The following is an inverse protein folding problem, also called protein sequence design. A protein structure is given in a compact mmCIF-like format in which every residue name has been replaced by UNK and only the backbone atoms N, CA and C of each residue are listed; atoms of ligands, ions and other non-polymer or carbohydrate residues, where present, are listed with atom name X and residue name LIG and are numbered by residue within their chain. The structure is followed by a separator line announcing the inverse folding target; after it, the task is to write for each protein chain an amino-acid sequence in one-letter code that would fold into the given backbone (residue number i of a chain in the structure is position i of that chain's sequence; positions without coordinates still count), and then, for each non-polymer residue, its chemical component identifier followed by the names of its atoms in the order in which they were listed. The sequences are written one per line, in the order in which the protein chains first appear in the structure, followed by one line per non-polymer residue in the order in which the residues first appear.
data_IF_749404562310
#
_entry.id   IF_749404562310
#
_cell.length_a   1.000
_cell.length_b   1.000
_cell.length_c   1.000
_cell.angle_alpha   90.00
_cell.angle_beta   90.00
_cell.angle_gamma   90.00
#
_symmetry.space_group_name_H-M   'P 1'
#
loop_
_entity.id
_entity.type
_entity.pdbx_description
1 polymer ?
#
# COMPACT_ATOMS: atom_id res chain seq x y z
N UNK A 1 0.52 -23.46 -2.64
CA UNK A 1 0.52 -24.74 -1.40
C UNK A 1 -0.81 -24.99 -1.09
N UNK A 2 -1.12 -26.38 -1.15
CA UNK A 2 -2.06 -26.63 -0.78
C UNK A 2 -1.95 -26.51 1.12
N UNK A 3 -1.17 -26.29 1.26
CA UNK A 3 -1.18 -26.10 3.08
C UNK A 3 -1.11 -24.43 3.24
N UNK A 4 -2.16 -23.96 4.19
CA UNK A 4 -1.65 -22.73 4.87
C UNK A 4 -0.51 -22.47 5.67
N UNK A 5 0.20 -21.62 4.81
CA UNK A 5 1.34 -20.98 6.31
C UNK A 5 0.61 -20.62 7.33
N UNK A 6 1.40 -20.36 8.80
CA UNK A 6 1.27 -19.89 9.26
C UNK A 6 1.64 -18.26 10.01
N UNK A 7 0.72 -17.27 10.01
CA UNK A 7 0.69 -15.94 9.54
C UNK A 7 2.40 -15.97 10.89
N UNK A 8 3.50 -14.52 10.24
CA UNK A 8 4.53 -14.74 10.82
C UNK A 8 3.84 -13.39 12.38
N UNK A 9 2.84 -13.16 11.83
CA UNK A 9 2.17 -12.53 13.45
C UNK A 9 2.50 -13.58 14.71
N UNK A 10 2.09 -14.58 14.06
CA UNK A 10 1.89 -15.89 15.28
C UNK A 10 2.74 -16.75 15.54
N UNK A 11 3.89 -16.70 15.03
CA UNK A 11 5.25 -17.45 14.64
C UNK A 11 6.20 -17.24 16.10
N UNK A 12 5.75 -16.03 17.09
CA UNK A 12 6.27 -16.21 18.33
C UNK A 12 7.43 -14.86 18.44
N UNK A 13 8.00 -14.70 16.72
CA UNK A 13 9.14 -13.73 17.02
C UNK A 13 8.93 -13.15 15.44
N UNK A 14 7.98 -11.91 16.06
CA UNK A 14 8.01 -10.83 14.81
C UNK A 14 9.13 -10.45 13.95
N UNK A 15 9.78 -10.56 13.18
CA UNK A 15 10.70 -10.32 12.51
C UNK A 15 10.61 -8.66 11.64
N UNK A 16 11.92 -7.93 11.60
CA UNK A 16 11.76 -6.69 11.21
C UNK A 16 11.25 -6.20 10.09
N UNK A 17 11.11 -6.98 9.38
CA UNK A 17 10.78 -6.96 7.82
C UNK A 17 8.59 -6.73 7.97
N UNK A 18 8.14 -8.20 8.63
CA UNK A 18 6.54 -7.98 9.25
C UNK A 18 6.27 -6.47 10.20
N UNK A 19 7.18 -6.42 10.77
CA UNK A 19 6.71 -5.07 11.57
C UNK A 19 6.73 -3.79 10.56
N UNK A 20 7.69 -3.76 9.85
CA UNK A 20 7.81 -2.52 8.83
C UNK A 20 6.74 -2.39 8.18
N UNK A 21 6.03 -3.75 7.62
CA UNK A 21 5.18 -3.82 6.46
C UNK A 21 3.72 -3.58 7.67
N UNK A 22 3.90 -4.20 8.42
CA UNK A 22 2.50 -3.55 9.04
C UNK A 22 2.11 -2.23 9.71
N UNK A 23 3.20 -1.48 9.78
CA UNK A 23 3.63 0.14 10.19
C UNK A 23 3.25 0.46 9.23
N UNK A 24 3.54 0.42 8.02
CA UNK A 24 3.36 1.27 6.83
C UNK A 24 1.76 1.07 6.19
N UNK A 25 1.22 -0.20 6.28
CA UNK A 25 -0.30 -0.50 5.63
C UNK A 25 -1.03 -0.04 7.04
N UNK A 26 -0.57 0.34 8.19
CA UNK A 26 -1.51 0.72 9.49
C UNK A 26 -1.53 2.59 9.27
N UNK A 27 -0.48 2.66 8.78
CA UNK A 27 -0.16 4.46 8.32
C UNK A 27 -0.78 4.64 7.72
N UNK A 28 -0.60 3.90 6.58
CA UNK A 28 -1.67 4.61 5.43
C UNK A 28 -3.25 4.12 4.88
N UNK A 29 -3.84 3.53 6.38
CA UNK A 29 -5.32 3.43 6.26
C UNK A 29 -5.33 4.65 7.32
N UNK A 30 -4.54 4.64 8.30
CA UNK A 30 -5.34 5.92 9.38
C UNK A 30 -4.96 7.50 8.80
N UNK A 31 -4.71 7.39 7.53
CA UNK A 31 -4.49 8.88 7.04
C UNK A 31 -5.53 8.87 6.26
N UNK A 32 -6.65 7.91 5.76
CA UNK A 32 -7.49 8.06 5.06
C UNK A 32 -8.71 8.01 6.09
N UNK A 33 -8.84 7.33 6.94
CA UNK A 33 -9.89 6.88 7.81
C UNK A 33 -10.24 7.74 8.57
N UNK A 34 -11.61 8.06 9.22
CA UNK A 34 -11.65 8.59 10.68
C UNK A 34 -12.53 7.85 11.49
N UNK A 35 -11.22 7.34 12.20
CA UNK A 35 -11.53 6.65 13.31
C UNK A 35 -12.35 7.04 14.45
N UNK A 36 -13.16 8.17 14.63
CA UNK A 36 -13.80 9.14 15.13
C UNK A 36 -15.69 8.41 14.66
N UNK A 37 -15.60 8.80 13.40
CA UNK A 37 -16.89 8.25 12.75
C UNK A 37 -16.80 6.42 12.79
N UNK A 38 -15.90 5.94 12.79
CA UNK A 38 -16.14 4.52 13.21
C UNK A 38 -16.16 3.72 14.35
N UNK A 39 -16.12 5.18 15.83
CA UNK A 39 -16.48 4.76 16.89
C UNK A 39 -15.47 3.80 18.09
N UNK A 40 -15.85 3.18 18.68
CA UNK A 40 -15.51 2.00 19.46
C UNK A 40 -15.38 1.10 18.64
N UNK A 41 -14.39 0.67 17.86
CA UNK A 41 -14.51 -0.44 17.31
C UNK A 41 -13.05 -0.63 16.95
N UNK A 42 -12.21 -2.21 16.38
CA UNK A 42 -11.41 -2.77 15.94
C UNK A 42 -11.59 -3.14 14.49
N UNK A 43 -10.65 -2.91 13.75
CA UNK A 43 -10.80 -3.76 12.29
C UNK A 43 -9.19 -4.28 12.26
N UNK A 44 -9.65 -5.41 12.40
CA UNK A 44 -8.45 -6.23 11.76
C UNK A 44 -8.36 -6.90 10.24
N UNK A 45 -6.78 -6.13 9.64
CA UNK A 45 -6.55 -6.16 8.34
C UNK A 45 -5.33 -6.95 8.16
N UNK A 46 -6.24 -8.22 7.48
CA UNK A 46 -4.63 -9.51 7.33
C UNK A 46 -4.83 -9.72 5.68
N UNK A 47 -3.36 -9.45 5.96
CA UNK A 47 -2.92 -9.32 4.19
C UNK A 47 -2.35 -10.87 3.83
N UNK A 48 -2.43 -11.49 3.07
CA UNK A 48 -2.34 -12.77 2.93
C UNK A 48 -1.79 -12.83 1.22
N UNK A 49 -0.88 -12.61 1.10
CA UNK A 49 0.09 -12.97 -0.34
C UNK A 49 0.14 -14.33 -1.01
N UNK A 50 -1.04 -14.51 -1.91
CA UNK A 50 -1.08 -15.75 -2.48
C UNK A 50 0.04 -15.92 -3.64
N UNK A 51 0.31 -14.93 -3.88
CA UNK A 51 1.82 -15.12 -5.48
C UNK A 51 2.38 -14.07 -5.13
N UNK A 52 3.89 -14.07 -4.72
CA UNK A 52 4.81 -12.87 -4.52
C UNK A 52 5.32 -12.83 -6.09
N UNK A 53 5.57 -11.48 -6.12
CA UNK A 53 6.45 -11.19 -7.19
C UNK A 53 7.29 -9.63 -6.22
N UNK A 54 7.62 -8.85 -7.07
CA UNK A 54 8.05 -7.58 -6.33
C UNK A 54 6.52 -6.70 -6.00
N UNK A 55 6.73 -5.90 -4.88
CA UNK A 55 5.89 -4.47 -4.52
C UNK A 55 4.84 -5.26 -3.86
N UNK A 56 4.97 -6.29 -3.06
CA UNK A 56 4.03 -7.03 -2.40
C UNK A 56 3.50 -6.51 -1.03
N UNK A 57 4.60 -5.18 -0.32
CA UNK A 57 3.81 -3.89 0.48
C UNK A 57 3.11 -3.18 -0.01
N UNK A 58 3.08 -2.41 -1.54
CA UNK A 58 2.31 -1.81 -2.16
C UNK A 58 1.26 -2.16 -2.44
N UNK A 59 0.61 -3.23 -3.01
CA UNK A 59 -0.48 -4.44 -3.43
C UNK A 59 -1.35 -4.59 -2.24
N UNK A 60 -0.09 -4.73 -0.97
CA UNK A 60 -1.44 -5.10 0.45
C UNK A 60 -1.71 -4.19 0.95
N UNK A 61 -1.39 -3.04 0.45
CA UNK A 61 -1.74 -1.22 0.90
C UNK A 61 -3.12 -0.97 0.20
N UNK A 62 -3.26 -0.77 -1.24
CA UNK A 62 -3.96 -1.07 -2.20
C UNK A 62 -5.37 -1.88 -1.91
N UNK A 63 -4.80 -3.53 -1.63
CA UNK A 63 -6.10 -4.09 -1.17
C UNK A 63 -6.48 -4.00 -0.06
N UNK A 64 -5.87 -3.67 1.26
CA UNK A 64 -6.51 -3.26 2.32
C UNK A 64 -7.51 -2.25 2.27
N UNK A 65 -7.06 -1.18 1.50
CA UNK A 65 -7.84 0.37 1.20
C UNK A 65 -9.18 -0.72 1.02
N UNK A 66 -9.81 -1.57 -0.48
CA UNK A 66 -10.79 -1.63 -0.38
C UNK A 66 -11.76 -2.70 0.47
N UNK A 67 -10.49 -3.33 1.41
CA UNK A 67 -11.35 -4.66 1.81
C UNK A 67 -11.83 -3.52 3.26
N UNK A 68 -11.34 -2.71 3.36
CA UNK A 68 -11.39 -1.84 4.71
C UNK A 68 -13.30 -0.64 4.27
N UNK A 69 -13.04 -0.42 3.18
CA UNK A 69 -14.71 0.39 2.46
C UNK A 69 -15.09 -0.99 2.54
N UNK A 70 -15.13 -1.82 1.85
CA UNK A 70 -15.85 -2.57 1.85
C UNK A 70 -16.54 -3.44 3.50
N UNK A 71 -15.83 -3.07 4.06
CA UNK A 71 -16.09 -3.31 5.70
C UNK A 71 -17.10 -2.39 6.17
N UNK A 72 -16.26 -1.47 5.93
CA UNK A 72 -17.35 0.19 6.32
C UNK A 72 -18.70 -0.34 5.72
N UNK A 73 -18.92 -0.05 4.16
CA UNK A 73 -19.94 -0.28 3.73
C UNK A 73 -21.34 -0.79 4.75
N UNK A 74 -20.65 -2.71 5.06
CA UNK A 74 -21.56 -3.13 5.35
C UNK A 74 -22.06 -2.66 7.08
N UNK A 75 -21.34 -1.97 7.46
CA UNK A 75 -21.13 -1.50 9.10
C UNK A 75 -22.47 -0.57 8.95
N UNK A 76 -22.03 -0.05 7.87
CA UNK A 76 -23.21 1.17 7.45
C UNK A 76 -24.75 1.06 7.27
N UNK A 77 -25.00 -0.17 6.17
CA UNK A 77 -25.68 -1.17 5.85
C UNK A 77 -26.65 -1.88 6.90
N UNK A 78 -25.66 -2.27 7.73
CA UNK A 78 -26.18 -2.72 9.48
C UNK A 78 -26.61 -2.08 10.38
N UNK A 79 -26.78 -0.86 9.89
CA UNK A 79 -26.54 0.39 11.07
C UNK A 79 -25.67 0.34 11.87
N UNK A 80 -24.94 -0.21 12.39
CA UNK A 80 -23.95 0.14 13.19
C UNK A 80 -22.99 1.28 13.11
N UNK A 81 -22.84 1.84 12.28
CA UNK A 81 -22.22 3.47 12.28
C UNK A 81 -22.85 4.35 11.26
N UNK A 82 -23.24 5.64 11.40
CA UNK A 82 -24.26 6.18 11.01
C UNK A 82 -23.58 6.21 9.17
N UNK A 83 -22.64 6.64 9.00
CA UNK A 83 -21.93 6.79 7.78
C UNK A 83 -20.60 6.26 7.06
N UNK A 84 -20.21 6.50 6.46
CA UNK A 84 -19.25 5.79 5.81
C UNK A 84 -17.47 6.63 6.33
N UNK A 85 -16.69 6.29 6.82
CA UNK A 85 -15.84 6.74 7.93
C UNK A 85 -14.42 6.90 7.24
N UNK A 86 -14.80 6.75 5.52
CA UNK A 86 -13.27 6.71 4.77
C UNK A 86 -13.81 8.27 4.03
N UNK A 87 -12.57 8.97 4.54
CA UNK A 87 -12.36 9.90 3.86
C UNK A 87 -11.45 10.32 2.16
N UNK A 88 -10.75 9.58 1.97
CA UNK A 88 -10.27 9.30 0.38
C UNK A 88 -9.74 7.88 0.82
N UNK A 89 -9.65 7.80 -0.80
CA UNK A 89 -9.00 6.00 -0.89
C UNK A 89 -7.50 6.62 -1.35
N UNK A 90 -6.50 5.04 -0.54
CA UNK A 90 -5.51 5.13 -1.02
C UNK A 90 -4.73 4.13 -2.25
N UNK A 91 -3.42 4.19 -2.88
CA UNK A 91 -2.91 3.60 -3.32
C UNK A 91 -1.71 3.44 -3.10
N UNK A 92 -1.19 2.32 -3.58
CA UNK A 92 0.45 2.34 -3.08
C UNK A 92 1.36 1.56 -4.70
N UNK A 93 2.80 2.22 -4.95
CA UNK A 93 3.19 1.30 -6.28
C UNK A 93 4.52 1.73 -5.92
N UNK A 94 5.20 0.14 -5.90
CA UNK A 94 6.67 0.36 -6.35
C UNK A 94 7.31 1.42 -7.83
N UNK A 95 7.98 2.27 -7.43
CA UNK A 95 9.19 2.62 -8.61
C UNK A 95 10.39 2.60 -8.29
N UNK A 96 11.52 2.72 -9.14
CA UNK A 96 12.83 2.45 -8.73
C UNK A 96 13.83 2.77 -10.35
N UNK A 97 15.06 3.08 -9.94
CA UNK A 97 15.70 3.02 -11.01
C UNK A 97 16.96 1.85 -11.66
N UNK A 98 16.40 1.14 -12.71
CA UNK A 98 17.16 -0.08 -13.06
C UNK A 98 18.11 0.64 -14.27
N UNK A 99 19.37 0.16 -14.22
CA UNK A 99 19.94 0.32 -15.58
C UNK A 99 20.04 2.13 -15.97
N UNK A 100 19.88 2.71 -15.19
CA UNK A 100 20.00 4.32 -15.54
C UNK A 100 17.99 4.86 -15.74
N UNK A 101 17.61 3.53 -16.20
CA UNK A 101 15.96 4.22 -16.89
C UNK A 101 15.22 4.16 -14.86
N UNK A 102 14.35 4.81 -15.08
CA UNK A 102 12.86 4.79 -14.05
C UNK A 102 11.55 3.91 -14.43
N UNK A 103 11.59 3.16 -13.57
CA UNK A 103 10.48 2.00 -13.79
C UNK A 103 9.36 1.78 -12.91
N UNK A 104 8.56 1.54 -13.68
CA UNK A 104 6.86 1.77 -12.41
C UNK A 104 6.43 0.01 -12.56
N UNK A 105 6.50 -0.22 -11.00
CA UNK A 105 5.74 -1.64 -10.45
C UNK A 105 6.72 -2.38 -10.66
N UNK A 106 7.91 -2.09 -10.45
CA UNK A 106 8.88 -3.06 -10.19
C UNK A 106 9.04 -4.74 -9.83
N UNK A 107 8.92 -5.80 -10.68
CA UNK A 107 8.67 -7.19 -10.96
C UNK A 107 10.23 -7.31 -9.85
N UNK A 108 10.45 -8.65 -8.98
CA UNK A 108 11.55 -9.42 -8.22
C UNK A 108 12.75 -9.22 -8.82
N UNK A 109 12.82 -9.29 -10.02
CA UNK A 109 14.42 -8.93 -10.58
C UNK A 109 14.68 -7.72 -10.73
N UNK A 110 14.18 -7.07 -11.46
CA UNK A 110 14.02 -5.54 -11.14
C UNK A 110 14.23 -5.25 -9.98
N UNK A 111 13.34 -4.90 -8.99
CA UNK A 111 13.32 -4.87 -7.52
C UNK A 111 14.50 -5.42 -7.17
N UNK A 112 15.35 -6.06 -6.98
CA UNK A 112 17.07 -6.62 -6.60
C UNK A 112 17.61 -6.31 -8.13
N UNK A 113 17.65 -5.63 -8.97
CA UNK A 113 18.64 -4.78 -9.72
C UNK A 113 18.98 -3.62 -9.64
N UNK A 114 17.74 -3.16 -9.32
CA UNK A 114 17.33 -1.46 -8.99
C UNK A 114 18.16 -0.96 -7.81
N UNK A 115 19.40 0.07 -8.36
CA UNK A 115 20.08 1.26 -7.42
C UNK A 115 19.47 1.62 -6.67
N UNK A 116 18.20 2.22 -7.09
CA UNK A 116 17.24 2.77 -5.90
C UNK A 116 15.74 2.49 -6.06
N UNK A 117 14.97 2.23 -5.18
CA UNK A 117 13.91 1.59 -4.94
C UNK A 117 12.93 2.38 -4.05
N UNK A 118 11.93 2.78 -4.47
CA UNK A 118 10.96 3.64 -3.82
C UNK A 118 9.63 3.16 -3.79
N UNK A 119 8.82 3.22 -2.54
CA UNK A 119 6.91 2.79 -2.37
C UNK A 119 6.53 4.12 -2.04
N UNK A 120 5.62 4.67 -3.21
CA UNK A 120 4.81 6.00 -3.16
C UNK A 120 3.18 5.53 -2.70
N UNK A 121 3.18 6.21 -1.70
CA UNK A 121 1.48 6.25 -1.25
C UNK A 121 1.11 7.30 -1.37
N UNK A 122 -0.21 7.04 -2.53
CA UNK A 122 -0.89 8.92 -2.73
C UNK A 122 -2.30 8.37 -2.22
N UNK A 123 -2.91 9.55 -2.04
CA UNK A 123 -4.69 9.50 -1.57
C UNK A 123 -5.08 9.53 -3.53
N UNK A 124 -6.64 9.66 -3.11
CA UNK A 124 -7.38 9.98 -4.78
C UNK A 124 -7.13 11.35 -5.11
N UNK A 125 -6.79 12.25 -4.07
CA UNK A 125 -6.36 13.60 -4.58
C UNK A 125 -4.62 13.93 -4.86
N UNK A 126 -4.20 12.68 -5.30
CA UNK A 126 -2.53 12.52 -5.59
C UNK A 126 -1.31 13.44 -4.08
N UNK A 127 -2.33 13.55 -3.28
CA UNK A 127 -1.45 13.62 -1.96
C UNK A 127 -0.64 12.58 -1.19
N UNK A 128 0.74 12.84 -0.70
CA UNK A 128 1.07 12.07 -0.44
C UNK A 128 1.05 11.61 0.68
N UNK A 129 0.75 10.10 0.85
CA UNK A 129 0.60 9.53 2.60
C UNK A 129 1.98 9.44 3.35
N UNK A 130 3.14 8.42 1.95
CA UNK A 130 4.13 7.89 2.62
C UNK A 130 5.15 7.99 1.22
N UNK A 131 5.81 8.21 1.11
CA UNK A 131 7.20 8.42 0.31
C UNK A 131 8.17 7.49 0.97
N UNK A 132 8.95 6.49 0.46
CA UNK A 132 9.76 5.27 1.15
C UNK A 132 11.14 4.81 0.20
N UNK A 133 12.06 5.70 0.17
CA UNK A 133 13.07 5.66 -1.43
C UNK A 133 14.52 5.15 -0.47
N UNK A 134 15.04 4.10 -0.87
CA UNK A 134 16.51 4.25 -0.50
C UNK A 134 17.36 3.76 -1.64
N UNK A 135 18.53 4.85 -1.84
CA UNK A 135 19.64 4.08 -2.75
C UNK A 135 20.58 2.82 -1.86
N UNK A 136 20.22 1.86 -2.85
CA UNK A 136 21.39 0.84 -2.15
C UNK A 136 22.79 0.70 -2.43
N UNK A 137 23.73 1.15 -1.93
CA UNK A 137 25.26 1.90 -2.23
C UNK A 137 25.30 2.66 -3.31
N UNK A 138 24.13 3.72 -3.73
CA UNK A 138 24.31 4.44 -4.33
C UNK A 138 23.31 5.54 -3.75
N UNK A 139 23.29 7.18 -4.47
CA UNK A 139 22.57 7.90 -4.19
C UNK A 139 21.68 8.85 -5.40
N UNK A 140 20.44 9.16 -5.17
CA UNK A 140 19.97 9.70 -6.18
C UNK A 140 19.64 11.32 -5.77
N UNK A 141 19.56 12.25 -6.84
CA UNK A 141 19.25 13.02 -6.95
C UNK A 141 18.02 13.60 -6.60
N UNK A 142 17.42 15.28 -6.49
CA UNK A 142 16.25 15.74 -6.50
C UNK A 142 15.41 15.33 -8.34
N UNK A 143 16.47 15.50 -9.06
CA UNK A 143 15.80 15.42 -10.37
C UNK A 143 14.71 13.94 -10.50
N UNK A 144 16.07 13.19 -9.97
CA UNK A 144 15.47 11.66 -9.91
C UNK A 144 14.07 11.17 -8.92
N UNK A 145 13.98 11.94 -7.91
CA UNK A 145 12.76 11.55 -6.87
C UNK A 145 12.14 12.30 -7.89
N UNK A 146 11.91 13.73 -8.27
CA UNK A 146 10.75 14.15 -8.68
C UNK A 146 10.19 13.31 -10.26
N UNK A 147 10.88 12.45 -10.66
CA UNK A 147 11.15 12.00 -12.16
C UNK A 147 10.40 10.13 -11.12
N UNK A 148 10.59 9.38 -10.36
CA UNK A 148 10.28 8.65 -10.24
C UNK A 148 8.51 9.26 -9.37
N UNK A 149 8.49 10.20 -8.61
CA UNK A 149 7.55 10.57 -8.10
C UNK A 149 5.85 10.75 -9.12
N UNK A 150 6.27 11.76 -10.65
CA UNK A 150 5.87 11.67 -11.72
C UNK A 150 5.31 10.05 -11.88
N UNK A 151 5.96 8.98 -12.59
CA UNK A 151 6.00 7.75 -13.01
C UNK A 151 5.18 7.26 -11.78
N UNK A 152 4.99 7.10 -10.24
CA UNK A 152 4.48 6.81 -9.78
C UNK A 152 2.85 6.85 -9.44
N UNK A 153 2.75 8.79 -9.81
CA UNK A 153 1.70 9.16 -10.06
C UNK A 153 0.36 8.37 -11.04
N UNK A 154 1.33 8.27 -12.10
CA UNK A 154 0.50 7.43 -13.30
C UNK A 154 -0.29 6.32 -13.08
N UNK A 155 0.76 5.52 -12.25
CA UNK A 155 0.80 3.61 -11.15
C UNK A 155 -0.74 3.74 -10.43
N UNK A 156 0.10 4.99 -9.75
CA UNK A 156 -1.71 4.71 -8.73
C UNK A 156 -2.60 5.25 -8.98
N UNK A 157 -2.64 6.15 -10.28
CA UNK A 157 -3.29 6.60 -10.95
C UNK A 157 -4.72 5.61 -11.75
N UNK A 158 -4.24 4.62 -11.74
CA UNK A 158 -4.53 3.55 -13.04
C UNK A 158 -4.92 2.40 -11.69
N UNK A 159 -4.13 2.49 -10.59
CA UNK A 159 -4.91 1.32 -9.22
C UNK A 159 -6.04 2.21 -8.90
N UNK A 160 -6.09 3.59 -8.00
CA UNK A 160 -7.43 3.81 -8.30
C UNK A 160 -8.51 4.11 -8.86
N UNK A 161 -8.43 3.84 -9.93
CA UNK A 161 -9.84 3.26 -11.02
C UNK A 161 -10.25 2.20 -10.96
N UNK A 162 -8.95 1.11 -11.17
CA UNK A 162 -9.24 -0.19 -10.65
C UNK A 162 -10.07 -0.72 -9.07
N UNK A 163 -9.89 0.09 -8.14
CA UNK A 163 -10.64 0.05 -6.91
C UNK A 163 -11.98 0.54 -6.96
N UNK A 164 -11.87 1.64 -7.62
CA UNK A 164 -13.47 2.20 -8.06
C UNK A 164 -14.46 1.18 -8.69
N UNK A 165 -13.66 0.57 -9.73
CA UNK A 165 -14.15 -0.62 -10.22
C UNK A 165 -15.09 -1.72 -8.98
N UNK A 166 -13.60 -1.96 -8.39
CA UNK A 166 -13.82 -3.12 -7.56
C UNK A 166 -15.10 -2.49 -6.38
N UNK A 167 -15.48 -1.57 -6.45
CA UNK A 167 -16.13 -1.01 -5.33
C UNK A 167 -17.83 -0.90 -5.98
N UNK A 168 -17.83 -0.63 -7.14
CA UNK A 168 -19.51 -0.34 -7.77
C UNK A 168 -20.20 -1.80 -7.67
#
# INVERSE_FOLDING_TARGET
TLTRKQRDSTRGKVDGRGTEIQRLIGRSLRAVIDLKKLGARTLWVDCDVLQADGGTRTAAITGACVAVELACQSLVQLGKIAELPIKNRVAAVSVGIVKGEVLLDLDYLEDKDACVDMNVVMTDKMDFVELQGSGEENVFSAAQLDEMSQVARVGISQLLQIQASALA
#
